data_IF_512243443639
#
_entry.id   IF_512243443639
#
_cell.length_a   1.000
_cell.length_b   1.000
_cell.length_c   1.000
_cell.angle_alpha   90.00
_cell.angle_beta   90.00
_cell.angle_gamma   90.00
#
_symmetry.space_group_name_H-M   'P 1'
#
loop_
_entity.id
_entity.type
_entity.pdbx_description
1 polymer ?
#
# COMPACT_ATOMS: atom_id res chain seq x y z
N UNK A 1 16.31 3.58 10.94
CA UNK A 1 16.29 2.68 10.15
C UNK A 1 15.48 2.09 8.81
N UNK A 2 15.43 1.36 7.75
CA UNK A 2 15.16 1.80 6.72
C UNK A 2 13.68 0.59 6.29
N UNK A 3 12.84 1.72 5.80
CA UNK A 3 11.22 1.12 5.60
C UNK A 3 11.17 0.19 4.55
N UNK A 4 10.77 -1.34 5.03
CA UNK A 4 10.94 -1.67 3.91
C UNK A 4 9.54 -2.40 2.90
N UNK A 5 9.02 -1.68 1.99
CA UNK A 5 7.58 -2.00 1.40
C UNK A 5 7.63 -3.11 0.33
N UNK A 6 6.54 -4.31 0.76
CA UNK A 6 6.64 -5.35 -0.11
C UNK A 6 5.40 -5.12 -1.00
N UNK A 7 6.24 -4.83 -2.53
CA UNK A 7 5.00 -4.36 -3.44
C UNK A 7 5.29 -4.84 -4.92
N UNK A 8 4.59 -4.71 -5.85
CA UNK A 8 5.01 -5.26 -7.37
C UNK A 8 4.49 -4.10 -8.08
N UNK A 9 4.99 -3.69 -9.49
CA UNK A 9 4.48 -2.20 -10.30
C UNK A 9 3.36 -2.28 -10.48
N UNK A 10 2.58 -3.14 -11.06
CA UNK A 10 1.29 -3.09 -11.60
C UNK A 10 0.21 -2.72 -10.46
N UNK A 11 0.35 -2.89 -9.22
CA UNK A 11 -0.50 -2.69 -8.04
C UNK A 11 -0.66 -1.73 -8.36
N UNK A 12 -1.91 -0.55 -8.57
CA UNK A 12 -2.10 0.93 -7.83
C UNK A 12 -2.07 0.80 -6.37
N UNK A 13 -2.20 0.19 -5.62
CA UNK A 13 -2.22 0.04 -3.66
C UNK A 13 -0.67 0.20 -3.60
N UNK A 14 -0.16 -0.61 -4.00
CA UNK A 14 1.55 -0.57 -3.92
C UNK A 14 2.32 0.94 -4.29
N UNK A 15 1.31 1.30 -5.73
CA UNK A 15 2.21 3.11 -6.18
C UNK A 15 1.73 4.16 -5.21
N UNK A 16 0.87 3.35 -4.56
CA UNK A 16 0.31 4.54 -3.46
C UNK A 16 1.37 5.18 -2.15
N UNK A 17 1.29 3.28 -2.33
CA UNK A 17 2.20 3.29 -0.62
C UNK A 17 3.61 3.54 -1.30
N UNK A 18 4.11 3.59 -2.52
CA UNK A 18 5.59 3.69 -2.88
C UNK A 18 6.00 5.20 -2.80
N UNK A 19 4.88 6.14 -3.51
CA UNK A 19 4.55 7.10 -3.73
C UNK A 19 4.82 8.20 -2.31
N UNK A 20 3.91 7.62 -1.43
CA UNK A 20 3.95 8.58 -0.07
C UNK A 20 5.02 8.38 0.55
N UNK A 21 5.75 6.91 0.98
CA UNK A 21 6.98 6.65 1.45
C UNK A 21 8.38 8.09 0.49
N UNK A 22 7.88 8.11 -0.71
CA UNK A 22 9.00 8.87 -1.21
C UNK A 22 8.95 10.19 -1.42
N UNK A 23 7.73 10.72 -1.30
CA UNK A 23 7.12 11.97 -1.03
C UNK A 23 7.57 12.56 0.26
N UNK A 24 7.47 11.77 1.38
CA UNK A 24 7.54 11.69 2.74
C UNK A 24 9.10 11.87 3.36
N UNK A 25 10.26 11.59 2.42
CA UNK A 25 11.70 11.59 2.87
C UNK A 25 11.79 10.74 3.26
N UNK A 26 11.03 9.55 4.13
CA UNK A 26 11.38 8.68 4.98
C UNK A 26 12.46 7.31 4.15
N UNK A 27 13.31 6.98 4.89
CA UNK A 27 14.52 6.05 3.78
C UNK A 27 13.42 4.79 4.23
N UNK A 28 13.77 3.80 2.70
CA UNK A 28 12.40 3.11 2.33
C UNK A 28 13.13 2.02 1.16
N UNK A 29 13.29 1.05 1.13
CA UNK A 29 13.08 -0.22 -0.21
C UNK A 29 11.90 -0.93 -0.43
N UNK A 30 11.79 -1.02 -1.97
CA UNK A 30 10.89 -1.92 -2.52
C UNK A 30 11.81 -3.34 -2.26
N UNK A 31 10.67 -4.10 -1.74
CA UNK A 31 10.64 -5.78 -2.10
C UNK A 31 9.91 -6.55 -2.66
N UNK A 32 9.96 -6.60 -4.12
CA UNK A 32 9.44 -7.15 -4.88
C UNK A 32 8.85 -8.19 -4.72
N UNK A 33 7.40 -8.19 -5.23
CA UNK A 33 6.37 -9.45 -4.62
C UNK A 33 6.00 -10.06 -6.24
N UNK A 34 6.28 -11.04 -6.59
CA UNK A 34 5.92 -12.02 -7.77
C UNK A 34 4.45 -12.37 -7.33
N UNK A 35 3.75 -11.57 -7.70
CA UNK A 35 2.27 -11.56 -7.72
C UNK A 35 2.05 -12.52 -8.49
N UNK A 36 2.04 -12.22 -9.90
CA UNK A 36 1.51 -13.50 -11.35
C UNK A 36 2.46 -14.51 -10.83
N UNK A 37 2.97 -14.87 -10.15
CA UNK A 37 3.75 -16.61 -9.81
C UNK A 37 3.32 -17.09 -8.77
N UNK A 38 2.09 -16.31 -7.69
CA UNK A 38 1.43 -16.79 -6.60
C UNK A 38 2.21 -16.13 -5.30
N UNK A 39 3.16 -15.49 -5.43
CA UNK A 39 3.72 -14.94 -4.00
C UNK A 39 2.93 -14.78 -2.96
N UNK A 40 1.89 -13.98 -3.07
CA UNK A 40 0.87 -13.49 -2.20
C UNK A 40 -0.30 -15.13 -1.82
N UNK A 41 0.29 -16.08 -2.14
CA UNK A 41 -0.55 -16.89 -1.83
C UNK A 41 0.21 -18.17 -1.15
N UNK A 42 1.31 -18.39 -1.08
CA UNK A 42 2.83 -18.54 -0.41
C UNK A 42 2.09 -18.75 1.13
N UNK A 43 2.31 -20.01 1.90
CA UNK A 43 2.55 -19.59 3.21
C UNK A 43 3.31 -18.84 4.12
N UNK A 44 4.81 -18.68 3.63
CA UNK A 44 5.80 -17.62 4.07
C UNK A 44 5.15 -15.74 3.67
N UNK A 45 4.69 -15.79 2.38
CA UNK A 45 3.67 -14.59 2.87
C UNK A 45 2.59 -14.46 3.49
N UNK A 46 1.86 -15.02 3.85
CA UNK A 46 0.88 -15.17 4.62
C UNK A 46 1.59 -15.09 6.12
N UNK A 47 2.54 -15.18 6.48
CA UNK A 47 3.23 -15.07 7.86
C UNK A 47 3.58 -13.11 8.06
N UNK A 48 4.19 -12.99 6.42
CA UNK A 48 3.91 -11.07 6.76
C UNK A 48 2.18 -10.59 6.27
N UNK A 49 1.82 -11.15 5.93
CA UNK A 49 0.19 -10.52 5.70
C UNK A 49 -0.91 -11.73 5.28
N UNK A 50 -1.70 -12.50 6.00
CA UNK A 50 -2.55 -13.33 6.57
C UNK A 50 -3.53 -13.43 5.51
N UNK A 51 -3.74 -12.17 5.09
CA UNK A 51 -5.00 -11.85 3.99
C UNK A 51 -4.26 -12.13 2.52
N UNK A 52 -3.05 -12.42 2.59
CA UNK A 52 -2.39 -12.59 1.24
C UNK A 52 -2.29 -11.45 0.13
N UNK A 53 -2.40 -10.67 0.35
CA UNK A 53 -2.40 -9.37 -0.23
C UNK A 53 -1.49 -8.09 -0.04
N UNK A 54 -0.54 -7.62 -1.07
CA UNK A 54 0.37 -6.09 -1.25
C UNK A 54 -0.15 -4.77 -1.33
N UNK A 55 0.07 -4.04 -1.05
CA UNK A 55 1.34 -3.97 -0.33
C UNK A 55 1.87 -4.10 1.00
N UNK A 56 2.65 -4.67 1.78
CA UNK A 56 2.62 -4.68 3.07
C UNK A 56 4.25 -3.70 3.51
N UNK A 57 4.15 -2.77 4.20
CA UNK A 57 5.11 -2.44 5.19
C UNK A 57 5.61 -2.99 5.88
N UNK A 58 7.17 -2.97 6.74
CA UNK A 58 7.48 -3.26 7.52
C UNK A 58 8.56 -2.19 8.15
N UNK A 59 8.19 -1.96 9.35
CA UNK A 59 9.67 -0.93 9.65
C UNK A 59 9.96 -1.32 11.24
N UNK A 60 11.22 -1.96 11.32
CA UNK A 60 11.32 -2.42 12.36
C UNK A 60 10.40 -3.52 12.95
N UNK A 61 9.76 -3.59 14.07
CA UNK A 61 9.17 -4.75 14.71
C UNK A 61 7.37 -4.05 14.13
N UNK A 62 7.21 -2.85 13.31
CA UNK A 62 5.70 -2.39 12.90
C UNK A 62 5.43 -2.87 11.66
N UNK A 63 4.58 -4.39 11.37
CA UNK A 63 4.30 -4.72 9.84
C UNK A 63 2.41 -4.07 9.93
N UNK A 64 2.60 -3.21 8.92
CA UNK A 64 0.88 -2.84 7.99
C UNK A 64 0.90 -3.50 7.46
N UNK A 65 -0.01 -3.75 6.72
CA UNK A 65 -1.34 -3.91 5.53
C UNK A 65 -2.06 -3.05 5.36
N UNK A 66 -3.00 -2.79 4.35
CA UNK A 66 -3.66 -2.14 3.64
C UNK A 66 -3.17 -0.46 3.58
N UNK A 67 -3.53 -0.13 1.89
CA UNK A 67 -2.28 1.05 1.66
C UNK A 67 -2.51 2.48 2.45
N UNK A 68 -3.84 2.71 2.83
CA UNK A 68 -4.72 3.98 3.21
C UNK A 68 -3.68 4.06 5.07
N UNK A 69 -3.84 2.43 5.36
CA UNK A 69 -3.45 2.43 6.93
C UNK A 69 -1.13 2.64 6.86
N UNK A 70 -1.19 2.27 5.76
CA UNK A 70 0.14 2.72 5.47
C UNK A 70 0.17 4.11 5.00
N UNK A 71 -0.31 4.27 4.55
CA UNK A 71 -0.19 5.96 4.14
C UNK A 71 -0.35 7.16 5.42
N UNK A 72 -1.44 6.39 5.95
CA UNK A 72 -1.16 7.39 7.93
C UNK A 72 -0.21 6.78 8.45
N UNK A 73 0.48 6.03 8.65
CA UNK A 73 1.62 5.78 9.59
C UNK A 73 2.74 6.72 9.37
N UNK A 74 2.95 6.57 7.86
CA UNK A 74 3.95 7.76 6.95
C UNK A 74 3.73 9.17 7.46
N UNK A 75 2.31 9.57 7.21
CA UNK A 75 2.29 10.82 7.66
C UNK A 75 2.59 11.41 9.34
N UNK A 76 2.14 10.11 9.82
CA UNK A 76 2.35 10.30 11.41
C UNK A 76 4.19 10.27 11.68
N UNK A 77 4.57 9.26 11.06
CA UNK A 77 6.15 9.28 11.33
C UNK A 77 6.98 10.44 10.52
N UNK A 78 7.04 10.85 9.50
CA UNK A 78 7.12 11.78 8.74
C UNK A 78 7.11 12.75 8.92
N UNK A 79 5.32 13.00 9.92
CA UNK A 79 5.04 14.72 9.69
C UNK A 79 4.80 15.89 8.93
N UNK A 80 4.67 14.78 7.79
CA UNK A 80 4.35 15.82 6.44
C UNK A 80 3.33 14.69 5.19
N UNK A 81 2.67 15.09 4.58
CA UNK A 81 1.88 14.98 3.89
C UNK A 81 0.39 15.37 4.49
N UNK A 82 -0.11 15.51 5.75
CA UNK A 82 -0.71 15.22 6.46
C UNK A 82 -1.60 17.06 6.61
N UNK A 83 -0.56 17.61 6.17
CA UNK A 83 -1.75 18.92 5.91
C UNK A 83 -1.44 19.76 7.67
N UNK A 84 -2.33 20.85 8.06
CA UNK A 84 -2.67 21.05 9.19
C UNK A 84 -3.57 19.77 10.06
N UNK A 85 -3.26 20.23 11.27
CA UNK A 85 -3.80 19.30 12.43
C UNK A 85 -5.50 19.02 11.83
N UNK A 86 -5.71 20.18 11.77
CA UNK A 86 -7.59 20.07 11.39
C UNK A 86 -8.01 19.58 10.26
N UNK A 87 -7.36 19.14 9.40
CA UNK A 87 -7.37 18.41 8.59
C UNK A 87 -7.47 17.12 8.33
N UNK A 88 -7.07 16.36 9.97
CA UNK A 88 -6.85 15.04 9.76
C UNK A 88 -8.17 14.31 8.81
N UNK A 89 -8.71 14.33 9.59
CA UNK A 89 -10.29 13.69 9.52
C UNK A 89 -10.88 13.74 7.83
N UNK A 90 -10.52 14.88 7.32
CA UNK A 90 -10.70 15.20 5.60
C UNK A 90 -9.99 14.45 5.20
N UNK A 91 -8.62 14.40 5.34
CA UNK A 91 -7.78 13.84 4.95
C UNK A 91 -8.06 12.01 4.99
N UNK A 92 -8.75 11.87 6.10
CA UNK A 92 -9.04 10.43 6.25
C UNK A 92 -10.01 9.68 5.10
N UNK A 93 -11.47 11.14 5.27
CA UNK A 93 -12.29 10.86 4.54
C UNK A 93 -12.15 10.25 2.58
N UNK A 94 -10.98 10.86 2.48
CA UNK A 94 -10.90 10.85 1.06
C UNK A 94 -10.13 9.73 1.26
N UNK A 95 -9.15 8.86 2.19
CA UNK A 95 -8.31 7.46 2.18
C UNK A 95 -9.69 6.63 2.30
N UNK A 96 -10.41 6.93 2.41
CA UNK A 96 -11.71 5.72 3.07
C UNK A 96 -12.58 5.96 1.60
N UNK A 97 -12.91 7.36 1.09
CA UNK A 97 -13.25 7.58 -0.22
C UNK A 97 -12.71 6.44 -1.79
N UNK A 98 -11.52 6.74 -1.74
CA UNK A 98 -10.27 6.24 -2.50
C UNK A 98 -10.42 4.50 -2.71
N UNK A 99 -10.21 4.14 -1.01
CA UNK A 99 -10.56 2.52 -0.85
C UNK A 99 -11.41 2.19 -1.67
N UNK A 100 -13.21 2.87 -0.65
CA UNK A 100 -13.93 2.16 -1.35
C UNK A 100 -14.62 2.57 -2.26
N UNK A 101 -14.25 3.29 -3.21
CA UNK A 101 -14.56 4.09 -4.40
C UNK A 101 -13.79 3.57 -5.93
N UNK A 102 -12.84 4.32 -5.65
CA UNK A 102 -11.79 4.30 -6.76
C UNK A 102 -10.84 2.94 -6.76
N UNK A 103 -10.23 2.62 -6.08
CA UNK A 103 -9.25 1.52 -5.52
C UNK A 103 -10.22 0.17 -5.88
N UNK A 104 -11.13 0.28 -5.33
CA UNK A 104 -11.96 -0.85 -5.40
C UNK A 104 -13.04 -1.53 -6.75
N UNK A 105 -13.28 0.21 -7.48
CA UNK A 105 -14.25 -0.08 -8.66
C UNK A 105 -13.64 0.42 -9.72
N UNK A 106 -12.88 1.01 -10.01
CA UNK A 106 -11.72 1.84 -11.39
C UNK A 106 -10.60 0.69 -10.96
N UNK A 107 -10.14 1.22 -9.94
CA UNK A 107 -8.54 0.05 -9.90
C UNK A 107 -8.41 -0.94 -10.26
N UNK A 108 -9.93 -1.98 -9.46
CA UNK A 108 -10.13 -3.14 -9.76
C UNK A 108 -9.98 -3.16 -11.38
N UNK A 109 -11.33 -2.58 -11.71
CA UNK A 109 -11.41 -3.20 -13.33
C UNK A 109 -10.04 -3.00 -13.99
N UNK A 110 -9.56 -1.51 -13.80
CA UNK A 110 -8.59 -1.58 -14.81
C UNK A 110 -7.05 -2.82 -14.58
N UNK A 111 -6.87 -3.07 -13.31
CA UNK A 111 -5.78 -4.30 -13.27
C UNK A 111 -6.70 -5.73 -13.89
N UNK A 112 -8.13 -6.11 -13.46
CA UNK A 112 -8.43 -7.12 -14.70
C UNK A 112 -8.37 -6.94 -15.78
N UNK A 113 -8.81 -6.02 -16.76
CA UNK A 113 -8.72 -6.05 -17.69
C UNK A 113 -7.48 -5.84 -18.45
N UNK A 114 -5.88 -5.55 -18.06
CA UNK A 114 -5.01 -5.59 -18.68
C UNK A 114 -4.04 -6.25 -17.90
N UNK A 115 -4.11 -6.84 -16.87
CA UNK A 115 -3.04 -8.23 -16.14
C UNK A 115 -3.46 -9.52 -15.55
N UNK A 116 -4.68 -9.57 -15.79
CA UNK A 116 -5.29 -10.82 -15.43
C UNK A 116 -5.53 -11.69 -16.92
N UNK A 117 -5.58 -13.13 -17.09
CA UNK A 117 -6.07 -13.39 -17.96
C UNK A 117 -7.77 -13.74 -18.42
N UNK A 118 -8.10 -13.68 -19.65
CA UNK A 118 -9.57 -13.97 -19.34
C UNK A 118 -9.73 -15.54 -19.29
N UNK A 119 -10.69 -15.56 -18.47
CA UNK A 119 -11.48 -16.69 -17.72
C UNK A 119 -12.77 -16.87 -18.54
#
# INVERSE_FOLDING_TARGET
>A
MTIILHCFGESGNSYKAALSLELSGLKWTPEKVDFFNGATRTNEFKTLNMLGEAPVMVDGNTTLSQSGAIQQYIVDKSGKLGGLPEYKYEILRWIFFDNHKMSSQAGNTRFMMNFLPEK
#
